data_IF_873415937404
#
_entry.id   IF_873415937404
#
_cell.length_a   1.000
_cell.length_b   1.000
_cell.length_c   1.000
_cell.angle_alpha   90.00
_cell.angle_beta   90.00
_cell.angle_gamma   90.00
#
_symmetry.space_group_name_H-M   'P 1'
#
loop_
_entity.id
_entity.type
_entity.pdbx_description
1 polymer ?
#
# COMPACT_ATOMS: atom_id res chain seq x y z
N UNK A 1 6.44 5.57 7.28
CA UNK A 1 5.77 4.89 8.25
C UNK A 1 4.98 4.11 7.04
N UNK A 2 3.97 4.64 6.38
CA UNK A 2 2.95 3.94 5.47
C UNK A 2 3.60 2.66 4.23
N UNK A 3 4.96 3.40 4.09
CA UNK A 3 5.41 2.45 3.03
C UNK A 3 5.77 0.84 3.55
N UNK A 4 6.77 1.10 5.07
CA UNK A 4 6.48 -0.32 6.13
C UNK A 4 5.64 -1.03 6.25
N UNK A 5 4.53 -0.34 6.47
CA UNK A 5 2.90 -0.92 6.65
C UNK A 5 2.29 -1.49 5.83
N UNK A 6 2.26 -0.99 4.18
CA UNK A 6 2.11 -1.56 2.73
C UNK A 6 3.11 -3.00 2.53
N UNK A 7 4.41 -2.34 3.08
CA UNK A 7 5.33 -3.17 3.01
C UNK A 7 5.21 -4.88 3.31
N UNK A 8 4.78 -4.50 4.81
CA UNK A 8 4.84 -5.87 5.85
C UNK A 8 3.18 -6.15 5.39
N UNK A 9 2.46 -5.66 4.90
CA UNK A 9 1.37 -6.11 4.38
C UNK A 9 1.63 -7.01 2.78
N UNK A 10 2.55 -6.63 2.38
CA UNK A 10 2.42 -7.48 0.62
C UNK A 10 3.66 -8.58 1.47
N UNK A 11 4.36 -8.51 2.07
CA UNK A 11 4.96 -9.84 2.15
C UNK A 11 4.10 -10.82 3.50
N UNK A 12 3.74 -10.03 4.32
CA UNK A 12 3.02 -10.97 5.70
C UNK A 12 1.51 -11.60 4.68
N UNK A 13 0.84 -10.82 4.05
CA UNK A 13 -0.09 -11.54 3.08
C UNK A 13 -0.62 -11.81 1.82
N UNK A 14 -0.24 -10.85 1.00
CA UNK A 14 0.25 -11.22 -0.39
C UNK A 14 1.59 -12.41 -0.85
N UNK A 15 2.19 -12.70 -0.07
CA UNK A 15 3.82 -13.22 0.00
C UNK A 15 4.59 -13.03 -1.04
N UNK A 16 4.83 -11.90 -1.09
CA UNK A 16 5.93 -10.96 -1.88
C UNK A 16 7.28 -10.89 -0.79
N UNK A 17 7.86 -11.72 -2.03
CA UNK A 17 9.67 -11.43 -1.68
C UNK A 17 10.35 -10.12 -1.28
N UNK A 18 10.84 -9.98 0.18
CA UNK A 18 11.02 -8.68 0.36
C UNK A 18 12.38 -8.40 -0.40
N UNK A 19 12.93 -9.27 -1.00
CA UNK A 19 13.83 -8.73 -1.51
C UNK A 19 13.58 -7.87 -2.99
N UNK A 20 12.35 -7.58 -3.43
CA UNK A 20 12.28 -6.86 -4.50
C UNK A 20 12.07 -5.75 -4.34
N UNK A 21 11.96 -5.21 -2.85
CA UNK A 21 11.54 -3.70 -2.09
C UNK A 21 13.31 -2.96 -2.32
N UNK A 22 14.08 -3.72 -2.78
CA UNK A 22 15.76 -3.33 -2.50
C UNK A 22 15.40 -2.42 -3.76
N UNK A 23 14.44 -3.15 -4.82
CA UNK A 23 14.81 -2.42 -6.04
C UNK A 23 14.32 -0.68 -5.89
N UNK A 24 14.69 0.47 -6.28
CA UNK A 24 13.91 1.49 -6.39
C UNK A 24 12.90 1.55 -7.14
N UNK A 25 13.24 1.04 -8.22
CA UNK A 25 12.34 1.11 -9.61
C UNK A 25 11.66 -0.20 -9.94
N UNK A 26 11.11 -0.91 -8.37
CA UNK A 26 10.26 -1.80 -8.31
C UNK A 26 8.62 -1.85 -8.98
N UNK A 27 8.30 -1.96 -10.47
CA UNK A 27 7.02 -1.61 -10.05
C UNK A 27 5.70 -2.56 -9.55
N UNK A 28 4.95 -1.86 -9.74
CA UNK A 28 3.59 -2.43 -8.99
C UNK A 28 3.07 -3.94 -9.40
N UNK A 29 3.39 -4.08 -10.77
CA UNK A 29 3.42 -5.27 -11.84
C UNK A 29 4.17 -6.23 -11.50
N UNK A 30 5.22 -5.92 -10.97
CA UNK A 30 6.37 -6.80 -10.56
C UNK A 30 6.61 -7.85 -9.34
N UNK A 31 5.22 -7.07 -8.54
CA UNK A 31 5.23 -7.97 -7.27
C UNK A 31 4.48 -9.15 -7.67
N UNK A 32 4.34 -9.47 -9.05
CA UNK A 32 3.22 -10.54 -8.95
C UNK A 32 2.20 -10.86 -8.65
N UNK A 33 1.40 -10.03 -8.27
CA UNK A 33 -0.25 -9.59 -7.89
C UNK A 33 -0.87 -9.92 -9.12
N UNK A 34 -1.68 -11.08 -8.99
CA UNK A 34 -2.43 -11.20 -10.12
C UNK A 34 -3.79 -10.04 -10.59
N UNK A 35 -4.64 -10.11 -11.53
CA UNK A 35 -5.35 -9.10 -11.46
C UNK A 35 -6.51 -8.93 -10.42
N UNK A 36 -6.59 -9.98 -9.49
CA UNK A 36 -7.61 -9.76 -8.69
C UNK A 36 -6.83 -9.58 -7.41
N UNK A 37 -5.45 -10.05 -7.01
CA UNK A 37 -5.07 -9.91 -6.23
C UNK A 37 -4.28 -8.21 -5.76
N UNK A 38 -4.21 -7.44 -7.05
CA UNK A 38 -4.21 -6.23 -7.05
C UNK A 38 -4.72 -5.07 -6.02
N UNK A 39 -6.56 -5.98 -7.20
CA UNK A 39 -7.99 -5.43 -6.50
C UNK A 39 -8.07 -5.50 -5.13
N UNK A 40 -7.86 -7.50 -4.90
CA UNK A 40 -7.90 -7.22 -3.43
C UNK A 40 -7.22 -6.42 -2.21
N UNK A 41 -6.02 -6.21 -2.68
CA UNK A 41 -5.05 -5.35 -1.96
C UNK A 41 -5.39 -4.14 -1.58
N UNK A 42 -5.86 -3.31 -2.69
CA UNK A 42 -6.24 -2.43 -2.81
C UNK A 42 -7.76 -1.97 -1.84
N UNK A 43 -8.72 -2.94 -2.10
CA UNK A 43 -9.85 -3.09 -1.21
C UNK A 43 -9.29 -3.32 0.06
N UNK A 44 -8.35 -3.74 0.64
CA UNK A 44 -7.90 -3.78 1.71
C UNK A 44 -7.16 -2.48 2.59
N UNK A 45 -6.41 -2.06 1.57
CA UNK A 45 -5.90 -0.78 1.79
C UNK A 45 -6.83 0.14 2.06
N UNK A 46 -7.95 0.37 1.28
CA UNK A 46 -9.18 1.47 1.55
C UNK A 46 -9.78 1.03 2.67
N UNK A 47 -10.22 -0.24 3.12
CA UNK A 47 -10.92 -0.17 4.40
C UNK A 47 -10.40 0.22 6.07
N UNK A 48 -9.04 -0.83 5.88
CA UNK A 48 -7.79 -0.53 6.60
C UNK A 48 -7.78 1.27 6.95
N UNK A 49 -7.46 2.05 6.34
CA UNK A 49 -7.20 3.30 5.79
C UNK A 49 -8.48 4.06 5.85
N UNK A 50 -9.70 3.66 5.32
CA UNK A 50 -10.96 4.62 5.64
C UNK A 50 -10.93 5.73 4.41
N UNK A 51 -10.41 4.90 3.26
CA UNK A 51 -10.22 5.95 2.15
C UNK A 51 -11.10 5.38 0.58
N UNK A 52 -10.95 5.78 -0.12
CA UNK A 52 -11.41 5.15 -1.40
C UNK A 52 -10.47 6.01 -2.57
N UNK A 53 -9.87 4.82 -3.33
CA UNK A 53 -8.89 5.15 -4.26
C UNK A 53 -9.71 5.40 -5.74
N UNK A 54 -9.47 6.41 -6.27
CA UNK A 54 -10.83 7.40 -7.37
C UNK A 54 -10.25 6.63 -8.52
N UNK A 55 -8.93 5.68 -8.85
CA UNK A 55 -8.64 4.87 -10.08
C UNK A 55 -7.26 3.71 -9.30
N UNK A 56 -7.69 2.49 -9.02
CA UNK A 56 -6.97 1.12 -8.75
C UNK A 56 -5.97 1.26 -9.60
N UNK A 57 -6.20 1.15 -10.68
CA UNK A 57 -5.80 0.76 -12.04
C UNK A 57 -4.55 1.80 -12.35
N UNK A 58 -4.57 3.16 -12.26
CA UNK A 58 -3.35 3.84 -12.00
C UNK A 58 -2.22 3.40 -11.49
N UNK A 59 -2.03 2.74 -10.05
CA UNK A 59 -0.73 1.89 -9.52
C UNK A 59 -0.02 0.91 -10.36
N UNK A 60 -0.80 0.08 -10.82
CA UNK A 60 -0.16 -1.06 -11.91
C UNK A 60 0.93 -0.66 -12.58
N UNK A 61 0.43 0.94 -13.25
CA UNK A 61 1.74 1.33 -13.75
C UNK A 61 2.42 2.29 -13.53
N UNK A 62 2.51 2.02 -12.44
CA UNK A 62 3.42 2.98 -11.46
C UNK A 62 4.52 2.27 -10.91
N UNK A 63 5.55 2.79 -10.02
CA UNK A 63 6.50 2.05 -9.08
C UNK A 63 6.20 2.19 -7.99
N UNK A 64 6.51 1.07 -7.11
CA UNK A 64 5.68 1.12 -5.84
C UNK A 64 6.39 2.01 -4.57
N UNK A 65 7.18 2.65 -5.07
CA UNK A 65 7.56 4.01 -4.35
C UNK A 65 6.27 5.03 -4.69
N UNK A 66 6.19 5.48 -6.09
CA UNK A 66 5.12 6.20 -6.33
C UNK A 66 3.69 5.98 -5.68
N UNK A 67 3.30 4.82 -6.34
CA UNK A 67 1.89 4.22 -5.41
C UNK A 67 2.05 4.03 -4.23
N UNK A 68 2.91 4.00 -3.38
CA UNK A 68 2.98 4.42 -1.88
C UNK A 68 2.87 6.19 -1.24
N UNK A 69 3.87 7.08 -2.16
CA UNK A 69 3.86 8.55 -1.87
C UNK A 69 1.99 8.86 -2.26
N UNK A 70 1.44 8.52 -3.49
CA UNK A 70 0.59 8.60 -4.02
C UNK A 70 -0.70 8.32 -2.97
N UNK A 71 -1.12 7.22 -2.59
CA UNK A 71 -1.65 6.77 -1.33
C UNK A 71 -1.61 7.88 -0.36
N UNK A 72 -0.30 7.89 0.21
CA UNK A 72 0.16 8.86 1.09
C UNK A 72 -0.69 10.10 0.99
N UNK A 73 -0.45 10.63 -0.35
CA UNK A 73 -1.61 12.09 -0.50
C UNK A 73 -2.58 11.68 -0.30
N UNK A 74 -3.19 10.61 -0.93
CA UNK A 74 -4.56 10.67 -1.00
C UNK A 74 -5.56 10.84 0.49
N UNK A 75 -4.42 10.09 1.58
CA UNK A 75 -5.05 9.99 2.96
C UNK A 75 -4.63 11.09 3.92
N UNK A 76 -3.68 11.82 3.45
CA UNK A 76 -3.73 13.10 4.21
C UNK A 76 -4.89 14.22 3.40
N UNK A 77 -4.97 14.03 2.29
CA UNK A 77 -6.27 14.98 1.69
C UNK A 77 -7.21 14.97 2.47
N UNK A 78 -7.91 13.43 2.60
CA UNK A 78 -8.99 13.22 3.33
C UNK A 78 -8.83 13.10 4.67
N UNK A 79 -8.08 12.98 5.38
CA UNK A 79 -8.01 13.05 7.04
C UNK A 79 -7.19 14.62 7.75
N UNK A 80 -7.76 15.60 6.35
CA UNK A 80 -7.41 16.95 7.25
C UNK A 80 -5.69 17.29 7.33
N UNK A 81 -4.96 16.53 6.85
CA UNK A 81 -3.68 16.45 7.16
C UNK A 81 -2.41 15.62 7.23
N UNK A 82 -3.57 14.65 8.06
CA UNK A 82 -2.61 14.00 9.01
C UNK A 82 -2.60 12.40 8.73
N UNK A 83 -1.78 11.65 9.02
CA UNK A 83 -1.84 10.28 8.46
C UNK A 83 -2.82 9.54 9.94
N UNK A 84 -3.51 8.89 9.81
CA UNK A 84 -4.24 7.87 10.72
C UNK A 84 -3.52 7.43 11.80
N UNK A 85 -3.70 7.10 13.10
CA UNK A 85 -2.53 6.27 13.58
C UNK A 85 -2.88 4.85 13.52
N UNK A 86 -1.69 4.46 13.03
CA UNK A 86 -1.29 3.07 11.91
C UNK A 86 -1.66 2.01 13.07
N UNK A 87 -1.23 1.85 14.64
CA UNK A 87 -1.70 1.24 15.50
C UNK A 87 -3.37 1.24 15.80
N UNK A 88 -4.15 1.89 15.76
CA UNK A 88 -5.50 1.65 15.35
C UNK A 88 -6.05 0.64 14.59
N UNK A 89 -5.17 0.68 13.20
CA UNK A 89 -5.62 -0.07 11.93
C UNK A 89 -5.13 -1.89 11.94
N UNK A 90 -4.70 -1.76 12.84
CA UNK A 90 -4.21 -3.53 13.56
C UNK A 90 -3.06 -4.08 13.01
N UNK A 91 -2.47 -2.52 12.31
CA UNK A 91 -0.53 -3.16 12.18
C UNK A 91 -0.30 -3.72 14.03
N UNK A 92 0.57 -4.65 13.92
CA UNK A 92 0.93 -5.25 15.50
C UNK A 92 2.30 -3.77 15.60
N UNK A 93 2.32 -3.30 16.28
CA UNK A 93 3.21 -2.42 16.68
C UNK A 93 4.56 -3.18 17.33
N UNK A 94 5.56 -3.40 16.18
CA UNK A 94 6.47 -4.37 16.83
C UNK A 94 7.15 -3.45 17.78
N UNK A 95 7.28 -3.88 19.03
CA UNK A 95 7.56 -3.07 20.18
C UNK A 95 9.07 -4.07 20.62
#
# INVERSE_FOLDING_TARGET
MLEQVIRNYLIGQAKVDPVKFDNPELMVADLGLDSLGLVEMLFEIEDRFGFQLSDPMKFQVMTFRDMVNAVDAEIREHNGGELPELDALGFPSNS
#
